data_IF_517884270852
#
_entry.id   IF_517884270852
#
_cell.length_a   1.000
_cell.length_b   1.000
_cell.length_c   1.000
_cell.angle_alpha   90.00
_cell.angle_beta   90.00
_cell.angle_gamma   90.00
#
_symmetry.space_group_name_H-M   'P 1'
#
loop_
_entity.id
_entity.type
_entity.pdbx_description
1 polymer ?
#
# COMPACT_ATOMS: atom_id res chain seq x y z
N UNK A 1 -15.29 -4.02 6.45
CA UNK A 1 -14.70 -2.37 6.48
C UNK A 1 -15.81 -1.71 6.40
N UNK A 2 -15.68 -0.58 7.13
CA UNK A 2 -16.55 0.00 6.94
C UNK A 2 -16.67 0.91 5.53
N UNK A 3 -18.04 1.14 5.25
CA UNK A 3 -18.45 1.88 3.82
C UNK A 3 -18.08 3.41 3.76
N UNK A 4 -18.06 3.80 5.06
CA UNK A 4 -17.79 5.26 4.99
C UNK A 4 -16.18 5.53 4.48
N UNK A 5 -15.71 5.09 5.80
CA UNK A 5 -13.98 4.89 5.31
C UNK A 5 -13.94 4.25 4.12
N UNK A 6 -14.59 3.58 3.43
CA UNK A 6 -13.73 3.00 1.81
C UNK A 6 -13.86 4.68 0.95
N UNK A 7 -15.15 4.78 1.09
CA UNK A 7 -15.80 6.08 0.57
C UNK A 7 -14.44 7.05 0.59
N UNK A 8 -14.31 7.50 1.93
CA UNK A 8 -13.28 8.32 1.86
C UNK A 8 -11.98 8.34 1.80
N UNK A 9 -11.39 6.99 1.74
CA UNK A 9 -10.51 6.38 1.07
C UNK A 9 -10.54 6.16 -0.14
N UNK A 10 -11.51 6.07 -1.28
CA UNK A 10 -11.65 6.00 -2.39
C UNK A 10 -11.61 7.77 -3.29
N UNK A 11 -12.09 8.60 -2.30
CA UNK A 11 -12.04 10.04 -2.69
C UNK A 11 -10.29 10.72 -2.86
N UNK A 12 -9.46 10.24 -2.14
CA UNK A 12 -8.42 10.37 -2.21
C UNK A 12 -7.09 9.27 -2.82
N UNK A 13 -8.04 8.00 -2.94
CA UNK A 13 -6.80 7.40 -3.69
C UNK A 13 -7.13 6.80 -5.14
N UNK A 14 -8.28 7.83 -5.64
CA UNK A 14 -8.63 7.89 -7.03
C UNK A 14 -7.55 8.50 -7.63
N UNK A 15 -6.48 7.75 -8.66
CA UNK A 15 -5.30 7.86 -9.26
C UNK A 15 -5.34 7.05 -10.49
N UNK A 16 -4.85 7.50 -11.69
CA UNK A 16 -4.89 7.21 -12.91
C UNK A 16 -3.58 6.50 -13.12
N UNK A 17 -3.17 5.52 -14.05
CA UNK A 17 -2.24 4.26 -13.61
C UNK A 17 -2.19 3.97 -14.91
N UNK A 18 -2.59 4.37 -15.42
CA UNK A 18 -2.39 3.50 -17.45
C UNK A 18 -2.38 2.24 -17.17
N UNK A 19 -3.04 1.77 -16.37
CA UNK A 19 -3.55 -0.05 -16.69
C UNK A 19 -2.70 -0.95 -15.47
N UNK A 20 -2.01 -0.08 -14.79
CA UNK A 20 -0.71 -1.11 -13.56
C UNK A 20 -1.29 -0.22 -12.66
N UNK A 21 -1.12 -1.15 -11.65
CA UNK A 21 -1.52 -1.10 -10.56
C UNK A 21 -0.34 0.27 -9.67
N UNK A 22 -0.96 0.76 -8.70
CA UNK A 22 0.32 1.95 -7.82
C UNK A 22 1.23 1.22 -7.23
N UNK A 23 2.25 1.52 -7.16
CA UNK A 23 3.81 0.76 -6.91
C UNK A 23 3.68 0.75 -5.48
N UNK A 24 4.45 0.39 -4.42
CA UNK A 24 4.63 0.42 -2.76
C UNK A 24 5.10 1.64 -2.64
N UNK A 25 6.03 2.86 -3.86
CA UNK A 25 6.58 3.83 -3.01
C UNK A 25 4.78 5.33 -3.08
N UNK A 26 4.16 4.62 -4.06
CA UNK A 26 2.73 5.77 -4.39
C UNK A 26 1.95 5.39 -2.97
N UNK A 27 1.82 4.18 -3.10
CA UNK A 27 1.23 3.69 -1.95
C UNK A 27 1.28 4.34 -0.28
N UNK A 28 3.09 4.27 -0.37
CA UNK A 28 3.37 4.76 0.95
C UNK A 28 3.11 6.08 1.22
N UNK A 29 3.02 6.61 0.00
CA UNK A 29 2.87 8.64 -0.07
C UNK A 29 1.43 8.29 0.55
N UNK A 30 0.49 7.77 -0.07
CA UNK A 30 -1.09 8.32 -0.15
C UNK A 30 -0.78 8.22 1.85
N UNK A 31 -0.86 6.34 2.10
CA UNK A 31 -0.81 6.10 3.83
C UNK A 31 -0.14 7.65 4.42
N UNK A 32 1.17 7.67 3.97
CA UNK A 32 1.72 8.81 5.01
C UNK A 32 0.71 9.78 5.30
N UNK A 33 0.28 10.39 4.15
CA UNK A 33 -1.23 11.62 3.85
C UNK A 33 -1.60 11.66 5.07
N UNK A 34 -2.21 10.42 5.13
CA UNK A 34 -3.57 9.85 5.72
C UNK A 34 -2.91 10.06 7.76
N UNK A 35 -1.52 9.73 7.55
CA UNK A 35 -0.89 9.73 8.87
C UNK A 35 -0.92 10.82 9.59
N UNK A 36 -0.44 11.64 8.48
CA UNK A 36 -0.12 13.28 9.06
C UNK A 36 -1.63 14.25 9.07
N UNK A 37 -2.25 13.41 8.09
CA UNK A 37 -3.65 14.37 8.47
C UNK A 37 -4.35 13.75 9.89
N UNK A 38 -4.49 12.56 10.66
CA UNK A 38 -4.96 12.27 11.47
C UNK A 38 -4.10 13.26 12.61
N UNK A 39 -2.86 12.89 12.50
CA UNK A 39 -2.10 13.95 13.31
C UNK A 39 -2.19 15.28 13.41
N UNK A 40 -2.74 16.08 12.70
CA UNK A 40 -3.25 17.53 12.97
C UNK A 40 -3.54 17.60 13.84
N UNK A 41 -4.77 16.90 14.34
CA UNK A 41 -6.12 16.82 15.52
C UNK A 41 -5.40 16.21 16.33
N UNK A 42 -4.15 16.28 16.63
CA UNK A 42 -3.46 15.91 18.15
C UNK A 42 -2.73 16.76 18.57
N UNK A 43 -2.18 16.35 19.93
CA UNK A 43 -1.41 17.33 20.73
C UNK A 43 -0.03 17.79 19.77
N UNK A 44 0.46 18.70 19.56
CA UNK A 44 1.48 19.81 18.81
C UNK A 44 3.04 18.81 18.80
N UNK A 45 2.99 18.05 20.48
CA UNK A 45 4.40 17.40 20.04
C UNK A 45 4.15 16.20 19.88
N UNK A 46 3.26 15.61 19.36
CA UNK A 46 2.56 14.36 18.72
C UNK A 46 2.68 14.32 17.34
N UNK A 47 2.06 15.66 16.99
CA UNK A 47 2.06 16.17 15.13
C UNK A 47 4.08 16.05 15.09
N UNK A 48 4.89 16.91 15.91
CA UNK A 48 5.95 16.94 15.54
C UNK A 48 6.66 15.85 15.65
N UNK A 49 6.46 14.84 16.55
CA UNK A 49 7.50 13.00 16.30
C UNK A 49 6.51 12.75 15.38
N UNK A 50 5.38 13.00 15.05
CA UNK A 50 5.25 11.77 13.34
C UNK A 50 5.98 12.65 12.32
N UNK A 51 5.97 14.05 12.08
CA UNK A 51 7.04 14.88 11.13
C UNK A 51 8.40 14.80 11.17
N UNK A 52 9.20 13.97 12.44
CA UNK A 52 10.52 14.08 12.49
C UNK A 52 10.42 12.60 12.01
N UNK A 53 9.51 11.66 11.97
CA UNK A 53 9.81 9.94 12.10
C UNK A 53 9.03 10.01 10.60
N UNK A 54 8.56 10.89 9.88
CA UNK A 54 7.96 10.48 8.48
C UNK A 54 8.97 9.47 7.83
N UNK A 55 10.60 10.12 7.39
CA UNK A 55 10.81 9.12 6.36
C UNK A 55 11.01 7.55 7.12
N UNK A 56 11.38 7.42 8.15
CA UNK A 56 11.41 6.56 8.88
C UNK A 56 10.29 5.24 8.61
N UNK A 57 8.58 5.94 8.76
CA UNK A 57 7.41 5.52 8.89
C UNK A 57 7.22 4.86 7.12
N UNK A 58 7.40 6.35 5.72
CA UNK A 58 7.51 5.23 4.80
C UNK A 58 8.18 4.54 4.48
N UNK A 59 9.70 4.48 5.22
CA UNK A 59 10.43 3.29 4.29
C UNK A 59 9.95 2.09 5.02
N UNK A 60 9.24 1.92 6.06
CA UNK A 60 8.39 0.43 7.11
C UNK A 60 7.07 0.30 5.63
N UNK A 61 6.46 1.54 5.26
CA UNK A 61 5.48 1.43 4.44
C UNK A 61 5.72 0.84 3.48
N UNK A 62 6.62 1.13 2.37
CA UNK A 62 7.05 1.12 0.92
C UNK A 62 7.61 -0.78 1.72
N UNK A 63 8.18 -1.23 2.92
CA UNK A 63 8.81 -2.22 2.93
C UNK A 63 7.78 -3.38 3.16
N UNK A 64 6.56 -3.10 4.06
CA UNK A 64 5.34 -3.97 4.19
C UNK A 64 4.50 -4.03 2.87
N UNK A 65 4.75 -3.18 2.03
CA UNK A 65 3.90 -3.37 0.52
C UNK A 65 4.63 -4.02 -0.10
N UNK A 66 5.72 -4.25 -0.15
CA UNK A 66 6.49 -5.42 -0.77
C UNK A 66 6.31 -6.49 -0.48
N UNK A 67 6.18 -6.27 0.94
CA UNK A 67 6.11 -7.63 1.74
C UNK A 67 4.88 -8.58 0.91
N UNK A 68 3.47 -7.47 1.00
CA UNK A 68 2.02 -7.89 0.52
C UNK A 68 2.63 -8.31 -0.47
N UNK A 69 2.87 -7.40 -1.75
CA UNK A 69 2.95 -8.13 -2.96
C UNK A 69 3.52 -9.45 -3.23
N UNK A 70 4.62 -9.73 -2.69
CA UNK A 70 5.71 -11.15 -2.57
C UNK A 70 4.40 -12.20 -1.88
N UNK A 71 3.87 -11.99 -1.19
CA UNK A 71 2.76 -12.72 -0.34
C UNK A 71 2.01 -13.09 -1.12
N UNK A 72 1.00 -12.35 -1.96
CA UNK A 72 0.14 -12.23 -2.91
C UNK A 72 0.56 -13.14 -4.38
N UNK A 73 1.21 -13.00 -4.22
CA UNK A 73 1.82 -13.57 -5.65
C UNK A 73 2.47 -15.00 -5.31
N UNK A 74 2.85 -14.96 -4.18
CA UNK A 74 3.19 -16.91 -3.76
C UNK A 74 1.76 -17.33 -3.97
N UNK A 75 0.77 -16.66 -3.18
CA UNK A 75 -0.34 -17.12 -3.11
C UNK A 75 -0.90 -17.48 -4.75
N UNK A 76 -0.71 -16.59 -5.50
CA UNK A 76 -1.61 -16.47 -6.57
C UNK A 76 -0.48 -17.88 -7.78
N UNK A 77 0.67 -17.99 -7.38
CA UNK A 77 1.72 -18.76 -8.43
C UNK A 77 1.36 -20.46 -8.15
N UNK A 78 0.64 -20.12 -6.55
CA UNK A 78 0.60 -21.70 -6.23
C UNK A 78 -0.92 -22.16 -6.70
N UNK A 79 -2.06 -21.52 -6.50
CA UNK A 79 -3.47 -21.34 -7.11
C UNK A 79 -2.91 -21.86 -9.06
N UNK A 80 -2.35 -20.66 -9.29
CA UNK A 80 -2.22 -21.11 -11.04
C UNK A 80 -1.42 -22.77 -10.68
N UNK A 81 -0.52 -22.97 -10.47
CA UNK A 81 0.05 -24.01 -10.77
C UNK A 81 -1.22 -25.58 -10.41
N UNK A 82 -1.65 -24.95 -9.03
CA UNK A 82 -2.49 -26.00 -8.93
C UNK A 82 -3.69 -26.48 -9.83
N UNK A 83 -4.15 -25.41 -10.92
CA UNK A 83 -5.00 -25.60 -11.67
C UNK A 83 -4.51 -25.68 -12.90
N UNK A 84 -3.36 -25.95 -13.44
CA UNK A 84 -2.71 -26.73 -13.98
C UNK A 84 -1.96 -25.36 -15.23
N UNK A 85 -2.05 -24.49 -14.13
CA UNK A 85 -1.41 -22.72 -15.35
C UNK A 85 -0.39 -22.26 -14.95
N UNK A 86 1.01 -23.25 -14.64
CA UNK A 86 2.31 -23.39 -14.11
C UNK A 86 2.90 -22.21 -14.91
N UNK A 87 2.67 -22.60 -16.30
CA UNK A 87 3.41 -21.63 -17.55
C UNK A 87 2.49 -20.44 -17.04
N UNK A 88 1.78 -19.59 -16.37
CA UNK A 88 1.18 -18.47 -16.28
C UNK A 88 2.07 -18.12 -15.30
N UNK A 89 2.57 -18.75 -14.49
CA UNK A 89 3.50 -18.10 -13.60
C UNK A 89 4.00 -16.97 -13.34
N UNK A 90 5.12 -17.16 -14.66
CA UNK A 90 6.01 -16.54 -15.31
C UNK A 90 5.68 -14.65 -15.71
N UNK A 91 4.44 -14.51 -15.44
CA UNK A 91 3.66 -13.35 -15.75
C UNK A 91 3.62 -12.82 -14.26
N UNK A 92 3.67 -13.42 -12.87
CA UNK A 92 3.83 -12.60 -11.80
C UNK A 92 5.02 -12.45 -11.29
N UNK A 93 6.25 -12.96 -12.47
CA UNK A 93 7.76 -12.86 -12.03
C UNK A 93 8.02 -11.48 -12.67
N UNK A 94 8.98 -10.18 -12.31
CA UNK A 94 9.51 -9.12 -12.45
C UNK A 94 10.65 -8.90 -12.20
#
# INVERSE_FOLDING_TARGET
MDIQFSTALNNVTVRTTNNRGRTPEELAEEAMEKVLYVGENVHPVIRDQAQAYKEQIRVLFVHYMRQAIISDRTTLSAKLKSYGHADLVKLLEN
#
